data_IF_112315692466
#
_entry.id   IF_112315692466
#
_cell.length_a   1.000
_cell.length_b   1.000
_cell.length_c   1.000
_cell.angle_alpha   90.00
_cell.angle_beta   90.00
_cell.angle_gamma   90.00
#
_symmetry.space_group_name_H-M   'P 1'
#
loop_
_entity.id
_entity.type
_entity.pdbx_description
1 polymer ?
#
# COMPACT_ATOMS: atom_id res chain seq x y z
N UNK A 1 -16.21 -84.39 -67.38
CA UNK A 1 -17.57 -83.32 -67.06
C UNK A 1 -16.90 -84.15 -65.02
N UNK A 2 -16.45 -83.53 -64.26
CA UNK A 2 -16.44 -81.58 -64.30
C UNK A 2 -15.72 -81.73 -63.47
N UNK A 3 -14.89 -80.93 -63.34
CA UNK A 3 -14.57 -79.37 -62.34
C UNK A 3 -13.86 -79.62 -61.22
N UNK A 4 -12.62 -79.33 -60.51
CA UNK A 4 -12.22 -78.34 -59.85
C UNK A 4 -13.11 -78.15 -58.60
N UNK A 5 -12.19 -77.53 -57.12
CA UNK A 5 -10.82 -76.88 -56.89
C UNK A 5 -11.12 -77.09 -55.13
N UNK A 6 -9.86 -76.78 -54.57
CA UNK A 6 -9.77 -76.46 -53.62
C UNK A 6 -9.49 -75.00 -52.63
N UNK A 7 -9.93 -74.72 -51.27
CA UNK A 7 -9.59 -73.96 -50.73
C UNK A 7 -10.61 -73.73 -49.49
N UNK A 8 -10.22 -73.09 -47.87
CA UNK A 8 -9.10 -72.52 -47.81
C UNK A 8 -8.79 -72.05 -46.28
N UNK A 9 -7.73 -72.00 -45.53
CA UNK A 9 -7.27 -71.70 -43.96
C UNK A 9 -7.54 -70.34 -43.79
N UNK A 10 -8.36 -70.55 -42.97
CA UNK A 10 -8.89 -68.96 -42.44
C UNK A 10 -7.69 -68.35 -41.34
N UNK A 11 -6.60 -67.25 -41.72
CA UNK A 11 -5.82 -66.65 -40.82
C UNK A 11 -6.61 -65.93 -40.06
N UNK A 12 -6.98 -66.15 -38.64
CA UNK A 12 -7.61 -64.71 -38.09
C UNK A 12 -6.21 -64.01 -38.03
N UNK A 13 -6.65 -62.87 -38.42
CA UNK A 13 -5.79 -61.17 -38.12
C UNK A 13 -6.44 -60.62 -36.75
N UNK A 14 -5.34 -60.74 -35.97
CA UNK A 14 -5.63 -59.95 -34.83
C UNK A 14 -5.57 -58.17 -35.09
N UNK A 15 -6.80 -57.94 -34.99
CA UNK A 15 -7.15 -56.14 -35.06
C UNK A 15 -6.58 -55.47 -33.92
N UNK A 16 -6.29 -53.95 -34.52
CA UNK A 16 -4.49 -53.46 -33.71
C UNK A 16 -5.57 -52.80 -32.37
N UNK A 17 -4.60 -52.85 -31.33
CA UNK A 17 -4.81 -52.45 -30.11
C UNK A 17 -4.16 -51.36 -30.03
N UNK A 18 -2.96 -51.42 -30.81
CA UNK A 18 -1.94 -50.45 -31.22
C UNK A 18 -2.22 -49.05 -31.82
N UNK A 19 -3.41 -48.68 -31.82
CA UNK A 19 -3.77 -47.75 -32.88
C UNK A 19 -4.45 -46.88 -32.03
N UNK A 20 -5.20 -47.14 -30.77
CA UNK A 20 -5.94 -46.57 -29.94
C UNK A 20 -5.41 -46.26 -28.61
N UNK A 21 -4.19 -46.67 -28.70
CA UNK A 21 -3.35 -45.85 -27.87
C UNK A 21 -2.55 -44.48 -27.92
N UNK A 22 -2.36 -44.81 -29.19
CA UNK A 22 -1.23 -43.79 -29.85
C UNK A 22 -2.44 -42.73 -29.65
N UNK A 23 -3.89 -42.48 -30.09
CA UNK A 23 -4.43 -41.64 -29.94
C UNK A 23 -4.49 -40.44 -28.38
N UNK A 24 -4.41 -41.24 -27.55
CA UNK A 24 -4.89 -41.02 -26.02
C UNK A 24 -3.43 -39.99 -25.49
N UNK A 25 -2.31 -39.95 -26.44
CA UNK A 25 -1.18 -39.44 -25.80
C UNK A 25 -1.35 -38.09 -26.24
N UNK A 26 -2.13 -37.59 -27.69
CA UNK A 26 -2.52 -36.66 -28.33
C UNK A 26 -3.15 -35.56 -27.66
N UNK A 27 -4.07 -35.88 -26.26
CA UNK A 27 -5.16 -35.29 -25.80
C UNK A 27 -4.59 -35.07 -24.52
N UNK A 28 -2.95 -35.05 -24.17
CA UNK A 28 -2.95 -34.62 -23.04
C UNK A 28 -3.08 -33.23 -22.67
N UNK A 29 -3.74 -33.20 -21.62
CA UNK A 29 -4.43 -31.89 -20.90
C UNK A 29 -3.68 -30.52 -21.75
N UNK A 30 -3.91 -29.89 -22.41
CA UNK A 30 -3.51 -27.94 -22.34
C UNK A 30 -3.78 -28.04 -21.16
N UNK A 31 -2.90 -28.36 -19.58
CA UNK A 31 -3.18 -27.31 -18.64
C UNK A 31 -3.23 -26.30 -19.02
N UNK A 32 -4.70 -25.73 -19.59
CA UNK A 32 -4.68 -24.33 -19.13
C UNK A 32 -4.32 -23.52 -17.99
N UNK A 33 -3.33 -23.43 -17.90
CA UNK A 33 -2.66 -21.94 -16.77
C UNK A 33 -3.63 -21.05 -16.85
N UNK A 34 -4.19 -20.77 -16.16
CA UNK A 34 -5.00 -19.66 -16.09
C UNK A 34 -4.04 -18.50 -15.45
N UNK A 35 -3.39 -17.82 -16.83
CA UNK A 35 -2.52 -17.06 -16.15
C UNK A 35 -3.23 -15.40 -15.58
N UNK A 36 -3.03 -15.63 -14.46
CA UNK A 36 -3.00 -14.48 -13.47
C UNK A 36 -3.10 -13.02 -14.18
N UNK A 37 -4.01 -12.14 -14.41
CA UNK A 37 -3.52 -11.17 -15.11
C UNK A 37 -3.10 -10.36 -13.46
N UNK A 38 -1.53 -10.30 -13.78
CA UNK A 38 -0.55 -9.75 -12.50
C UNK A 38 -1.15 -8.12 -12.35
N UNK A 39 -1.56 -7.16 -13.32
CA UNK A 39 -1.88 -6.19 -13.17
C UNK A 39 -3.21 -5.80 -12.47
N UNK A 40 -4.04 -6.45 -12.55
CA UNK A 40 -5.40 -6.73 -12.41
C UNK A 40 -5.04 -7.00 -10.92
N UNK A 41 -4.07 -8.22 -10.24
CA UNK A 41 -4.15 -8.56 -9.08
C UNK A 41 -3.45 -6.96 -8.01
N UNK A 42 -2.36 -6.67 -8.65
CA UNK A 42 -1.85 -5.63 -8.34
C UNK A 42 -2.11 -4.12 -8.19
N UNK A 43 -2.74 -3.94 -8.70
CA UNK A 43 -3.82 -2.38 -8.71
C UNK A 43 -5.45 -2.38 -7.53
N UNK A 44 -4.86 -1.22 -6.91
CA UNK A 44 -5.70 -0.82 -6.18
C UNK A 44 -5.70 -1.68 -4.80
N UNK A 45 -3.97 -2.22 -4.58
CA UNK A 45 -3.78 -2.75 -3.49
C UNK A 45 -2.22 -2.42 -2.70
N UNK A 46 -1.75 -2.64 -1.59
CA UNK A 46 -0.70 -2.10 -0.85
C UNK A 46 -0.28 -3.63 -0.65
N UNK A 47 1.13 -3.88 -0.77
CA UNK A 47 1.85 -4.96 -0.17
C UNK A 47 3.47 -4.39 0.11
N UNK A 48 3.62 -5.95 1.46
CA UNK A 48 5.20 -5.23 1.77
C UNK A 48 6.09 -6.60 1.43
N UNK A 49 7.12 -5.50 0.05
CA UNK A 49 8.31 -6.12 -0.15
C UNK A 49 9.37 -6.35 0.50
N UNK A 50 9.53 -7.50 1.13
CA UNK A 50 10.98 -8.03 1.63
C UNK A 50 11.71 -8.53 0.65
N UNK A 51 13.12 -8.09 0.65
CA UNK A 51 14.22 -8.31 0.02
C UNK A 51 15.14 -9.35 1.00
N UNK A 52 15.24 -10.85 0.95
CA UNK A 52 15.84 -11.79 1.38
C UNK A 52 17.44 -11.33 1.81
N UNK A 53 18.09 -11.00 0.49
CA UNK A 53 19.31 -10.64 0.16
C UNK A 53 19.75 -9.28 0.88
N UNK A 54 19.36 -8.46 1.07
CA UNK A 54 18.92 -6.98 0.91
C UNK A 54 18.85 -6.78 2.75
N UNK A 55 17.56 -7.26 3.41
CA UNK A 55 17.27 -7.28 4.32
C UNK A 55 16.37 -6.06 4.47
N UNK A 56 15.93 -5.59 3.37
CA UNK A 56 15.18 -4.68 3.53
C UNK A 56 13.60 -4.85 3.28
N UNK A 57 12.48 -4.19 4.05
CA UNK A 57 11.47 -4.15 3.70
C UNK A 57 10.74 -2.99 3.36
N UNK A 58 9.77 -2.88 2.33
CA UNK A 58 9.20 -1.76 2.29
C UNK A 58 7.84 -1.61 2.20
N UNK A 59 6.77 -1.13 1.88
CA UNK A 59 5.21 -0.87 1.69
C UNK A 59 5.28 -0.29 0.60
N UNK A 60 4.49 -0.94 -0.23
CA UNK A 60 4.14 -0.33 -2.08
C UNK A 60 2.93 -0.48 -2.01
N UNK A 61 2.35 0.70 -2.53
CA UNK A 61 0.92 1.12 -3.04
C UNK A 61 0.94 0.92 -4.79
N UNK A 62 0.38 -0.17 -5.33
CA UNK A 62 0.05 0.12 -7.06
C UNK A 62 -1.12 0.88 -7.23
N UNK A 63 -1.02 1.72 -7.56
CA UNK A 63 -2.17 2.40 -8.45
C UNK A 63 -2.19 2.39 -9.83
N UNK A 64 -3.36 2.70 -10.66
CA UNK A 64 -4.14 2.85 -11.81
C UNK A 64 -2.34 2.25 -12.78
N UNK A 65 -1.34 3.12 -12.73
CA UNK A 65 -0.24 3.55 -13.56
C UNK A 65 1.06 3.81 -12.36
N UNK A 66 0.77 4.08 -11.63
CA UNK A 66 1.71 4.29 -10.44
C UNK A 66 1.74 3.83 -9.50
N UNK A 67 2.91 3.80 -8.59
CA UNK A 67 3.22 3.00 -7.91
C UNK A 67 3.87 4.18 -6.45
N UNK A 68 3.69 4.02 -5.14
CA UNK A 68 4.29 4.81 -4.08
C UNK A 68 4.94 3.76 -2.89
N UNK A 69 5.98 4.41 -2.90
CA UNK A 69 6.72 3.52 -1.75
C UNK A 69 7.02 4.70 -0.28
N UNK A 70 6.28 4.26 0.76
CA UNK A 70 5.93 5.26 1.66
C UNK A 70 6.97 5.19 2.68
N UNK A 71 8.23 4.43 2.71
CA UNK A 71 9.48 4.35 3.41
C UNK A 71 10.85 5.84 2.78
N UNK A 72 10.52 5.60 1.12
CA UNK A 72 11.45 6.38 0.34
C UNK A 72 10.84 7.70 -0.32
N UNK A 73 10.02 8.80 0.43
CA UNK A 73 8.61 9.33 0.19
C UNK A 73 7.44 9.24 -0.88
N UNK A 74 6.53 10.10 -0.69
CA UNK A 74 5.17 9.76 -1.54
C UNK A 74 5.33 9.73 -3.42
N UNK A 75 6.72 9.95 -3.92
CA UNK A 75 6.68 9.66 -4.95
C UNK A 75 6.04 8.52 -5.78
N UNK A 76 5.00 9.29 -6.60
CA UNK A 76 3.89 8.59 -7.33
C UNK A 76 4.99 8.08 -9.08
N UNK A 77 5.51 7.02 -9.20
CA UNK A 77 6.38 6.60 -10.00
C UNK A 77 6.02 5.61 -11.21
N UNK A 78 5.93 5.48 -12.36
CA UNK A 78 5.59 4.41 -13.11
C UNK A 78 5.78 2.88 -12.56
N UNK A 79 4.91 2.55 -13.24
CA UNK A 79 5.17 0.37 -12.76
C UNK A 79 3.92 0.28 -13.88
N UNK A 80 4.79 -1.38 -14.28
CA UNK A 80 3.88 -1.79 -15.65
C UNK A 80 4.12 -3.21 -15.04
N UNK A 81 3.27 -4.18 -16.00
CA UNK A 81 3.79 -5.84 -15.91
C UNK A 81 4.38 -6.13 -17.22
N UNK A 82 4.58 -7.00 -17.79
CA UNK A 82 5.26 -7.62 -19.02
C UNK A 82 5.51 -9.65 -18.84
N UNK A 83 5.11 -9.51 -20.16
CA UNK A 83 5.48 -10.85 -20.00
C UNK A 83 6.51 -11.30 -21.18
N UNK A 84 7.26 -12.64 -20.39
CA UNK A 84 8.55 -13.17 -21.50
C UNK A 84 8.65 -14.60 -21.58
N UNK A 85 8.09 -15.73 -22.26
CA UNK A 85 8.18 -17.15 -22.41
C UNK A 85 7.87 -17.57 -20.70
N UNK A 86 6.42 -16.90 -20.79
CA UNK A 86 5.20 -17.50 -19.77
C UNK A 86 5.72 -17.16 -18.34
N UNK A 87 6.85 -16.21 -18.30
CA UNK A 87 6.93 -15.87 -17.10
C UNK A 87 6.75 -13.79 -17.22
N UNK A 88 5.67 -13.88 -15.94
CA UNK A 88 5.23 -12.53 -15.74
C UNK A 88 6.58 -11.51 -14.95
N UNK A 89 6.87 -10.33 -15.62
CA UNK A 89 8.09 -9.31 -14.85
C UNK A 89 7.03 -8.20 -14.37
N UNK A 90 6.90 -7.98 -13.12
CA UNK A 90 6.78 -6.77 -13.01
C UNK A 90 8.24 -5.69 -12.91
N UNK A 91 7.75 -4.20 -13.45
CA UNK A 91 9.27 -3.04 -13.44
C UNK A 91 8.58 -2.31 -12.74
N UNK A 92 9.03 -1.65 -11.85
CA UNK A 92 9.28 -0.47 -11.68
C UNK A 92 10.37 0.37 -10.96
N UNK A 93 10.85 1.35 -11.22
CA UNK A 93 12.14 2.09 -10.91
C UNK A 93 13.02 2.01 -11.91
N UNK A 94 12.90 1.27 -12.67
CA UNK A 94 14.26 0.74 -13.81
C UNK A 94 14.71 -0.60 -12.74
N UNK A 95 13.89 -1.01 -11.96
CA UNK A 95 14.01 -2.54 -11.66
C UNK A 95 13.09 -3.52 -12.56
N UNK A 96 13.54 -4.66 -11.88
CA UNK A 96 12.73 -5.57 -13.05
C UNK A 96 12.38 -7.07 -12.21
N UNK A 97 11.39 -7.07 -11.77
CA UNK A 97 11.34 -8.47 -10.90
C UNK A 97 10.35 -9.78 -11.73
N UNK A 98 11.04 -10.80 -11.83
CA UNK A 98 10.52 -12.09 -12.34
C UNK A 98 9.92 -12.55 -11.46
N UNK A 99 8.27 -12.71 -11.68
CA UNK A 99 7.02 -12.49 -10.19
C UNK A 99 6.39 -13.59 -10.81
N UNK A 100 5.73 -14.33 -9.82
CA UNK A 100 4.47 -15.49 -9.89
C UNK A 100 3.42 -15.24 -8.50
N UNK A 101 2.76 -15.53 -8.61
CA UNK A 101 1.65 -15.57 -7.32
C UNK A 101 1.58 -17.17 -6.79
N UNK A 102 1.31 -16.85 -5.39
CA UNK A 102 2.26 -17.94 -4.78
C UNK A 102 0.16 -18.62 -4.37
N UNK A 103 -0.22 -17.43 -3.72
CA UNK A 103 -1.97 -17.46 -3.20
C UNK A 103 -2.24 -16.06 -3.23
N UNK A 104 -2.95 -16.10 -2.83
CA UNK A 104 -4.57 -14.65 -3.29
C UNK A 104 -3.88 -13.72 -2.59
N UNK A 105 -3.07 -13.69 -1.45
CA UNK A 105 -2.15 -12.78 -0.74
C UNK A 105 -0.71 -12.07 -1.02
N UNK A 106 -0.12 -13.62 -1.59
CA UNK A 106 1.50 -13.20 -1.45
C UNK A 106 1.88 -13.88 -3.05
N UNK A 107 2.70 -13.17 -3.23
CA UNK A 107 3.54 -13.55 -4.84
C UNK A 107 5.16 -13.10 -4.33
N UNK A 108 5.97 -14.36 -5.20
CA UNK A 108 6.95 -14.32 -4.90
C UNK A 108 7.69 -14.08 -6.21
N UNK A 109 8.79 -13.44 -5.98
CA UNK A 109 9.70 -12.87 -6.99
C UNK A 109 11.08 -12.76 -7.19
N UNK A 110 12.12 -13.29 -8.18
CA UNK A 110 13.46 -12.50 -8.34
C UNK A 110 13.89 -10.97 -8.69
N UNK A 111 14.44 -10.46 -8.16
CA UNK A 111 14.61 -8.91 -8.26
C UNK A 111 16.04 -9.25 -8.91
N UNK A 112 15.77 -9.03 -10.67
CA UNK A 112 16.86 -8.82 -11.32
C UNK A 112 17.70 -7.52 -11.46
N UNK A 113 19.12 -7.86 -10.86
CA UNK A 113 19.89 -6.48 -10.65
C UNK A 113 21.59 -7.00 -11.08
N UNK A 114 22.57 -6.49 -10.67
CA UNK A 114 24.22 -7.35 -10.76
C UNK A 114 24.32 -8.75 -9.91
N UNK A 115 23.28 -8.43 -8.74
CA UNK A 115 22.94 -9.96 -8.13
C UNK A 115 21.43 -10.14 -8.09
N UNK A 116 21.12 -11.34 -8.28
CA UNK A 116 19.34 -11.91 -8.35
C UNK A 116 19.05 -12.02 -6.78
N UNK A 117 17.86 -11.22 -6.25
CA UNK A 117 17.73 -11.44 -4.96
C UNK A 117 16.31 -12.28 -4.71
N UNK A 118 15.93 -13.00 -4.13
CA UNK A 118 14.75 -13.43 -3.62
C UNK A 118 13.78 -12.42 -2.65
N UNK A 119 12.51 -11.93 -3.80
CA UNK A 119 11.45 -11.08 -2.89
C UNK A 119 10.53 -11.67 -2.61
N UNK A 120 9.87 -11.33 -1.79
CA UNK A 120 8.52 -11.41 -1.36
C UNK A 120 7.07 -10.24 -1.54
N UNK A 121 5.90 -10.51 -2.23
CA UNK A 121 5.08 -9.24 -1.79
C UNK A 121 3.98 -9.87 -1.17
N UNK A 122 3.92 -9.69 0.15
CA UNK A 122 2.75 -9.69 0.91
C UNK A 122 1.69 -8.30 0.91
N UNK A 123 0.41 -8.89 0.35
CA UNK A 123 -1.03 -8.14 0.29
C UNK A 123 -1.29 -7.52 1.49
N UNK A 124 -1.70 -6.47 1.90
CA UNK A 124 -1.86 -5.95 3.78
C UNK A 124 -3.35 -5.18 3.13
N UNK A 125 -3.65 -5.91 4.07
CA UNK A 125 -5.21 -6.00 4.05
C UNK A 125 -5.42 -4.26 5.19
N UNK A 126 -6.56 -4.03 4.73
CA UNK A 126 -7.17 -2.81 5.26
C UNK A 126 -7.57 -2.97 7.38
N UNK A 127 -6.51 -2.78 8.30
CA UNK A 127 -6.39 -2.71 9.45
C UNK A 127 -7.77 -2.73 10.25
N UNK A 128 -8.39 -1.14 9.88
CA UNK A 128 -9.54 -0.32 10.08
C UNK A 128 -10.58 0.10 9.24
N UNK A 129 -11.65 0.52 10.14
CA UNK A 129 -12.22 1.23 8.95
C UNK A 129 -12.29 2.64 9.31
N UNK A 130 -11.65 3.49 7.72
CA UNK A 130 -12.14 4.80 7.59
C UNK A 130 -12.23 6.14 8.17
N UNK A 131 -13.84 5.15 8.40
CA UNK A 131 -14.65 6.08 9.16
C UNK A 131 -14.44 6.23 10.34
N UNK A 132 -13.25 6.08 11.30
CA UNK A 132 -12.84 5.44 12.90
C UNK A 132 -12.43 7.40 12.53
N UNK A 133 -11.34 7.58 11.46
CA UNK A 133 -10.22 8.64 11.52
C UNK A 133 -11.58 10.22 11.69
N UNK A 134 -12.70 10.09 11.34
CA UNK A 134 -13.85 11.69 11.17
C UNK A 134 -13.57 11.68 12.73
N UNK A 135 -13.48 13.18 12.80
CA UNK A 135 -13.88 13.72 14.45
C UNK A 135 -12.48 14.61 14.75
N UNK A 136 -12.48 14.74 15.95
CA UNK A 136 -11.91 16.32 16.49
C UNK A 136 -10.39 15.50 17.30
N UNK A 137 -9.59 15.14 16.99
CA UNK A 137 -8.23 14.71 17.26
C UNK A 137 -7.22 15.70 18.26
N UNK A 138 -7.05 15.56 19.56
CA UNK A 138 -6.09 16.23 20.47
C UNK A 138 -4.94 15.27 20.73
N UNK A 139 -3.45 15.67 20.57
CA UNK A 139 -2.69 15.23 20.77
C UNK A 139 -2.27 15.18 22.87
N UNK A 140 -2.33 13.79 23.07
CA UNK A 140 -2.55 13.46 24.45
C UNK A 140 -1.61 14.55 25.58
N UNK A 141 -0.68 14.74 24.66
CA UNK A 141 0.08 16.22 26.04
C UNK A 141 -0.29 17.37 26.02
N UNK A 142 -1.52 17.59 25.42
CA UNK A 142 -2.79 18.80 25.10
C UNK A 142 -3.93 18.07 26.01
N UNK A 143 -4.64 17.07 25.88
CA UNK A 143 -5.43 16.52 26.39
C UNK A 143 -5.91 16.98 27.49
N UNK A 144 -4.88 16.60 28.41
CA UNK A 144 -4.67 17.24 29.92
C UNK A 144 -5.24 18.37 30.46
N UNK A 145 -4.83 19.48 29.79
CA UNK A 145 -4.97 20.92 29.62
C UNK A 145 -5.94 21.15 28.96
N UNK A 146 -7.25 20.27 28.47
CA UNK A 146 -8.32 20.64 27.85
C UNK A 146 -8.97 20.42 29.14
N UNK A 147 -8.92 19.43 29.61
CA UNK A 147 -10.19 18.54 30.74
C UNK A 147 -10.06 19.19 31.91
N UNK A 148 -8.90 19.85 32.57
CA UNK A 148 -8.61 19.97 33.77
C UNK A 148 -8.28 21.81 34.08
N UNK A 149 -10.08 22.05 34.17
CA UNK A 149 -9.67 23.57 34.57
C UNK A 149 -9.03 24.31 35.70
N UNK A 150 -8.51 23.00 36.27
CA UNK A 150 -7.42 23.36 37.97
C UNK A 150 -5.99 23.61 37.10
N UNK A 151 -5.87 23.31 35.91
CA UNK A 151 -4.29 23.64 35.65
C UNK A 151 -4.56 24.98 34.89
N UNK A 152 -3.53 26.08 35.28
CA UNK A 152 -3.21 27.31 34.87
C UNK A 152 -3.24 27.39 33.23
N UNK A 153 -3.93 27.49 32.32
CA UNK A 153 -4.00 27.36 30.83
C UNK A 153 -2.89 28.53 30.17
N UNK A 154 -1.76 28.75 29.55
CA UNK A 154 -0.96 29.10 29.42
C UNK A 154 -1.38 30.38 28.90
N UNK A 155 -1.03 32.11 29.55
CA UNK A 155 -1.70 33.30 29.04
C UNK A 155 -1.69 33.17 27.33
N UNK A 156 -2.90 34.24 26.79
CA UNK A 156 -3.28 34.25 25.67
C UNK A 156 -2.52 35.35 25.02
N UNK A 157 -1.57 34.57 24.13
CA UNK A 157 -0.98 35.57 23.08
C UNK A 157 -1.69 36.76 22.46
N UNK A 158 -0.91 37.73 22.29
CA UNK A 158 -1.60 39.37 21.12
C UNK A 158 -2.13 38.23 20.30
N UNK A 159 -3.25 38.90 19.62
CA UNK A 159 -3.62 38.52 18.50
C UNK A 159 -2.92 39.19 17.39
N UNK A 160 -1.92 38.44 16.11
CA UNK A 160 -1.85 38.74 15.18
C UNK A 160 -2.72 39.87 14.67
N UNK A 161 -2.26 40.85 13.50
CA UNK A 161 -2.62 41.53 12.68
C UNK A 161 -3.91 41.35 12.05
N UNK A 162 -5.48 41.47 11.85
CA UNK A 162 -6.44 40.99 11.64
C UNK A 162 -7.12 40.11 12.33
N UNK A 163 -6.88 39.36 13.59
CA UNK A 163 -7.34 38.57 13.84
C UNK A 163 -7.79 39.23 15.32
N UNK A 164 -8.76 38.69 16.44
CA UNK A 164 -8.94 39.07 17.50
C UNK A 164 -9.06 37.67 18.65
N UNK A 165 -9.25 37.68 19.44
CA UNK A 165 -9.07 36.83 21.07
C UNK A 165 -10.12 35.92 20.40
N UNK A 166 -11.46 36.30 19.96
CA UNK A 166 -12.54 35.03 19.65
C UNK A 166 -11.84 34.23 18.80
N UNK A 167 -10.62 34.35 17.81
CA UNK A 167 -9.58 33.62 16.61
C UNK A 167 -8.94 32.37 17.23
N UNK A 168 -8.64 32.73 18.70
CA UNK A 168 -7.68 32.18 19.68
C UNK A 168 -8.52 30.44 19.94
N UNK A 169 -7.91 29.50 19.37
CA UNK A 169 -8.41 27.74 20.09
C UNK A 169 -7.64 26.99 20.74
N UNK A 170 -7.51 26.89 22.00
CA UNK A 170 -6.59 26.08 22.62
C UNK A 170 -7.54 24.94 23.08
N UNK A 171 -6.61 23.88 23.51
CA UNK A 171 -5.76 23.34 23.00
C UNK A 171 -5.53 23.46 21.06
N UNK A 172 -4.06 23.13 21.00
CA UNK A 172 -4.27 22.41 19.49
C UNK A 172 -4.91 21.39 19.25
N UNK A 173 -5.66 21.62 17.98
CA UNK A 173 -6.44 20.06 17.66
C UNK A 173 -6.13 19.89 15.84
N UNK A 174 -6.73 18.50 16.07
CA UNK A 174 -6.94 18.09 14.32
C UNK A 174 -8.40 18.30 14.29
N UNK A 175 -8.91 18.74 13.07
CA UNK A 175 -10.16 17.80 12.48
C UNK A 175 -10.52 17.04 11.07
N UNK A 176 -10.71 15.68 11.16
CA UNK A 176 -10.80 15.28 10.11
C UNK A 176 -12.19 15.13 9.46
N UNK A 177 -12.33 15.10 8.46
CA UNK A 177 -13.88 15.08 8.29
C UNK A 177 -14.00 14.60 7.00
N UNK A 178 -14.06 13.56 6.46
CA UNK A 178 -14.26 12.65 4.93
C UNK A 178 -13.07 12.62 4.59
N UNK A 179 -12.40 13.10 3.02
CA UNK A 179 -11.10 13.64 2.18
C UNK A 179 -10.55 14.56 2.94
N UNK A 180 -10.71 15.57 4.24
CA UNK A 180 -10.16 16.42 4.46
C UNK A 180 -9.95 16.80 6.18
N UNK A 181 -8.45 16.66 5.78
CA UNK A 181 -8.00 17.54 7.66
C UNK A 181 -8.09 18.68 7.75
N UNK A 182 -8.08 19.22 8.81
CA UNK A 182 -7.94 20.36 9.09
C UNK A 182 -7.36 20.63 10.22
N UNK A 183 -5.74 21.25 10.60
CA UNK A 183 -4.95 21.44 12.15
C UNK A 183 -5.31 23.20 12.48
N UNK A 184 -5.68 23.15 13.77
CA UNK A 184 -5.71 24.39 14.54
C UNK A 184 -5.05 24.40 15.15
N UNK A 185 -4.10 25.57 15.24
CA UNK A 185 -3.07 25.87 16.02
C UNK A 185 -3.37 27.22 16.49
N UNK A 186 -3.62 27.46 18.05
CA UNK A 186 -3.89 29.31 18.49
C UNK A 186 -4.80 29.74 17.38
N UNK A 187 -3.96 30.85 16.87
CA UNK A 187 -4.67 31.63 15.82
C UNK A 187 -4.63 31.45 13.99
N UNK A 188 -3.82 30.15 14.22
CA UNK A 188 -3.67 29.22 12.89
C UNK A 188 -4.67 28.39 12.42
N UNK A 189 -4.74 28.01 11.33
CA UNK A 189 -5.57 27.43 10.64
C UNK A 189 -4.99 26.71 9.41
N UNK A 190 -4.87 25.34 9.68
CA UNK A 190 -4.22 24.95 8.00
C UNK A 190 -5.12 23.78 7.75
N UNK A 191 -5.77 23.71 6.20
CA UNK A 191 -6.22 22.70 5.60
C UNK A 191 -5.58 21.63 4.92
N UNK A 192 -5.88 20.67 4.19
CA UNK A 192 -5.44 19.75 3.20
C UNK A 192 -6.58 18.61 2.69
N UNK A 193 -6.76 18.12 1.79
CA UNK A 193 -6.97 17.13 1.53
C UNK A 193 -5.91 16.01 1.76
N UNK A 194 -7.05 14.88 2.05
CA UNK A 194 -6.15 13.37 2.98
C UNK A 194 -6.14 12.75 1.31
N UNK A 195 -5.05 11.80 0.67
CA UNK A 195 -5.19 10.74 0.97
C UNK A 195 -4.80 9.76 1.29
N UNK A 196 -6.13 8.53 1.80
CA UNK A 196 -5.63 7.49 2.24
C UNK A 196 -5.12 6.16 1.58
N UNK A 197 -4.38 5.81 1.45
CA UNK A 197 -4.13 4.15 0.80
C UNK A 197 -4.76 3.17 1.30
N UNK A 198 -4.43 2.09 0.04
CA UNK A 198 -5.59 1.09 0.11
C UNK A 198 -5.68 0.29 2.05
N UNK A 199 -4.87 0.10 2.33
CA UNK A 199 -4.46 -0.54 3.43
C UNK A 199 -4.58 0.62 4.40
N UNK A 200 -5.22 1.42 4.55
CA UNK A 200 -5.50 2.53 5.40
C UNK A 200 -4.61 2.75 6.62
N UNK A 201 -3.55 2.76 6.48
CA UNK A 201 -2.21 2.72 7.22
C UNK A 201 -1.56 4.02 7.10
N UNK A 202 -2.08 5.01 5.96
CA UNK A 202 -0.64 6.16 5.90
C UNK A 202 -1.87 7.12 5.11
N UNK A 203 -1.49 8.31 5.67
CA UNK A 203 -2.20 9.73 5.17
C UNK A 203 -1.10 10.40 4.71
N UNK A 204 -1.10 10.64 3.27
CA UNK A 204 -1.12 12.02 2.81
C UNK A 204 -1.14 12.99 2.92
N UNK A 205 -0.80 13.91 3.50
CA UNK A 205 -1.73 15.44 3.29
C UNK A 205 -0.11 16.44 3.54
N UNK A 206 -1.21 17.61 3.71
CA UNK A 206 -0.16 18.91 3.80
C UNK A 206 -0.84 20.21 5.04
N UNK A 207 0.19 19.94 6.12
CA UNK A 207 -0.67 20.76 7.00
C UNK A 207 0.68 21.56 7.52
N UNK A 208 0.41 23.04 7.56
CA UNK A 208 1.30 23.60 8.41
C UNK A 208 0.84 23.60 9.74
N UNK A 209 2.10 23.58 10.27
CA UNK A 209 1.43 23.30 11.77
C UNK A 209 1.59 24.61 13.10
N UNK A 210 3.11 24.85 12.75
CA UNK A 210 3.70 25.81 13.18
C UNK A 210 5.27 26.50 12.53
N UNK A 211 5.43 27.68 12.77
CA UNK A 211 6.48 27.98 11.99
C UNK A 211 7.58 27.24 10.93
N UNK A 212 7.21 27.04 9.88
CA UNK A 212 7.94 26.87 8.86
C UNK A 212 8.23 24.89 8.98
N UNK A 213 7.25 24.64 9.51
CA UNK A 213 7.01 23.09 9.83
C UNK A 213 5.73 22.48 9.00
N UNK A 214 6.06 22.04 7.91
CA UNK A 214 4.71 20.97 6.90
C UNK A 214 4.85 19.68 7.18
N UNK A 215 3.85 19.18 8.04
CA UNK A 215 3.59 17.79 8.23
C UNK A 215 2.95 17.29 6.70
N UNK A 216 3.72 15.96 6.46
CA UNK A 216 3.65 15.55 5.06
C UNK A 216 3.17 14.22 4.86
N UNK A 217 2.90 12.89 5.82
CA UNK A 217 2.66 11.96 6.15
C UNK A 217 2.25 11.66 7.50
N UNK A 218 1.01 10.84 7.47
CA UNK A 218 1.33 10.20 9.06
C UNK A 218 0.75 8.66 8.32
N UNK A 219 1.72 7.91 9.55
CA UNK A 219 1.54 6.28 9.51
C UNK A 219 0.87 6.03 10.34
N UNK A 220 -0.51 5.23 10.36
CA UNK A 220 -1.49 4.86 11.39
C UNK A 220 -0.96 3.49 11.87
N UNK A 221 -0.29 3.74 13.31
CA UNK A 221 0.37 2.38 14.17
C UNK A 221 -0.78 1.54 14.82
N UNK A 222 -2.17 2.73 15.54
CA UNK A 222 -3.25 1.98 16.04
C UNK A 222 -4.77 3.01 15.69
N UNK A 223 -5.57 2.66 15.43
CA UNK A 223 -6.79 3.35 15.18
C UNK A 223 -8.08 2.77 16.48
N UNK A 224 -8.58 3.46 17.00
CA UNK A 224 -9.91 3.03 17.75
C UNK A 224 -10.88 4.34 17.90
N UNK A 225 -12.25 3.74 18.38
CA UNK A 225 -12.98 4.77 18.15
C UNK A 225 -12.70 6.19 19.14
N UNK A 226 -11.88 6.27 20.16
CA UNK A 226 -11.15 7.46 20.82
C UNK A 226 -9.47 7.68 20.81
N UNK A 227 -9.01 7.09 20.42
CA UNK A 227 -6.93 6.89 20.49
C UNK A 227 -6.98 6.32 19.13
N UNK A 228 -5.92 7.83 18.51
CA UNK A 228 -5.32 7.58 17.14
C UNK A 228 -3.84 7.45 18.11
N UNK A 229 -2.74 6.44 17.23
CA UNK A 229 -1.44 6.68 17.65
C UNK A 229 -0.55 6.93 15.98
N UNK A 230 -0.11 7.49 15.93
CA UNK A 230 0.54 7.91 14.47
C UNK A 230 1.54 8.04 14.68
N UNK A 231 2.88 7.80 13.47
CA UNK A 231 3.92 7.88 13.60
C UNK A 231 4.02 9.53 12.40
N UNK A 232 4.55 10.38 12.22
CA UNK A 232 4.35 11.81 11.60
C UNK A 232 5.55 12.65 10.95
N UNK A 233 5.68 12.31 9.67
CA UNK A 233 6.60 12.81 8.61
C UNK A 233 6.38 14.60 8.63
N UNK A 234 7.22 15.52 8.72
CA UNK A 234 7.52 16.39 9.33
C UNK A 234 8.76 16.77 8.32
N UNK A 235 8.36 18.26 7.38
CA UNK A 235 9.63 19.02 6.59
C UNK A 235 9.51 19.95 7.53
N UNK A 236 10.98 20.28 7.85
CA UNK A 236 11.66 22.00 7.80
C UNK A 236 12.52 22.48 7.46
N UNK A 237 12.43 23.73 6.90
CA UNK A 237 13.93 24.29 6.58
C UNK A 237 14.89 24.53 7.60
N UNK A 238 16.01 24.31 7.25
CA UNK A 238 17.16 24.71 7.23
C UNK A 238 17.90 25.97 7.07
N UNK A 239 19.18 25.69 8.16
CA UNK A 239 19.90 27.12 7.62
C UNK A 239 20.59 27.27 6.66
N UNK A 240 20.33 26.47 5.20
CA UNK A 240 20.82 26.87 4.00
C UNK A 240 19.96 26.34 2.81
N UNK A 241 18.71 26.55 2.72
CA UNK A 241 17.61 26.45 1.89
C UNK A 241 17.64 24.74 1.23
N UNK A 242 17.56 24.53 2.39
CA UNK A 242 17.34 22.89 2.43
C UNK A 242 16.33 22.32 3.27
N UNK A 243 15.17 21.19 2.79
CA UNK A 243 13.90 21.11 3.53
C UNK A 243 14.82 20.00 4.53
N UNK A 244 14.57 19.61 5.60
CA UNK A 244 14.67 18.19 6.77
C UNK A 244 13.77 17.65 6.50
N UNK A 245 13.91 16.40 6.19
CA UNK A 245 12.51 15.63 6.66
C UNK A 245 12.97 15.05 7.49
N UNK A 246 12.34 14.93 8.69
CA UNK A 246 12.36 13.90 9.97
C UNK A 246 10.57 13.32 10.39
N UNK A 247 10.88 12.14 10.90
CA UNK A 247 9.55 11.40 11.57
C UNK A 247 9.52 11.76 12.85
N UNK A 248 8.32 11.87 13.38
CA UNK A 248 7.94 12.19 14.82
C UNK A 248 7.65 10.71 15.18
N UNK A 249 7.45 10.33 15.90
CA UNK A 249 6.70 8.75 16.18
C UNK A 249 6.26 8.24 17.63
N UNK A 250 4.91 7.29 17.28
CA UNK A 250 4.07 7.21 18.69
C UNK A 250 3.56 8.59 19.26
N UNK A 251 2.96 9.74 18.03
CA UNK A 251 2.00 10.60 18.63
C UNK A 251 0.90 9.92 18.75
N UNK A 252 0.69 10.06 20.04
CA UNK A 252 -0.93 9.56 20.98
C UNK A 252 -1.89 11.11 20.52
N UNK A 253 -2.92 11.09 20.04
CA UNK A 253 -4.50 11.62 19.73
C UNK A 253 -5.11 11.12 20.34
N UNK A 254 -6.24 11.84 20.73
CA UNK A 254 -7.18 11.42 21.72
C UNK A 254 -8.59 12.16 21.32
N UNK A 255 -9.31 11.22 21.03
CA UNK A 255 -10.75 11.85 20.26
C UNK A 255 -11.30 12.62 21.18
N UNK A 256 -12.05 13.74 20.90
CA UNK A 256 -13.01 14.76 21.48
C UNK A 256 -14.63 14.26 21.37
N UNK A 257 -15.10 14.16 22.39
CA UNK A 257 -16.47 13.50 22.41
C UNK A 257 -17.98 14.36 21.89
#
# INVERSE_FOLDING_TARGET
MAETNPKTTTRKKKKPIAVLLLAMDLFGCQKSNNQIDLAQELRGNTFTLTSNGEKDTMTIEFKDSTFTVFEFGDMNLPWRTTSFENNELLVFEGQVIAIKQVDKNTFKGLLILEKDYEVLLEKRLARWDQELLNGIWIEEKNYDLFLNDSVAKPPVPPAPPGLTDKNFQYPPFYEINGDTISAFYFYQVSKSQIEINNSVEFLTLELNSNKDIVEKQWKIKKLTDSILIIDRTIEKENKKFSFLTTTEENIKLIKVR
#
